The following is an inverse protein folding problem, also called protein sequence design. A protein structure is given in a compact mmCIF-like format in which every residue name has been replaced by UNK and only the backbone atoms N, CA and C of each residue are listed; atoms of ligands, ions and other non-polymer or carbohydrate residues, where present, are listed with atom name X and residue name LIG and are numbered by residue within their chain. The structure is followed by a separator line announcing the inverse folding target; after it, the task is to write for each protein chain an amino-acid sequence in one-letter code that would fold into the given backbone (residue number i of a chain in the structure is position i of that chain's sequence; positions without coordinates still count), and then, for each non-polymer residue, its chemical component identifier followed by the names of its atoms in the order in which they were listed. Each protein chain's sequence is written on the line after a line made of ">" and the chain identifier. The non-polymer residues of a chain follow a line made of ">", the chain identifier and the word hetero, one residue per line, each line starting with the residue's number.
data_IF_797144134039
#
_entry.id   IF_797144134039
#
_cell.length_a   1.000
_cell.length_b   1.000
_cell.length_c   1.000
_cell.angle_alpha   90.00
_cell.angle_beta   90.00
_cell.angle_gamma   90.00
#
_symmetry.space_group_name_H-M   'P 1'
#
loop_
_entity.id
_entity.type
_entity.pdbx_description
1 polymer ?
#
# COMPACT_ATOMS: atom_id res chain seq x y z
N UNK A 1 -31.95 4.48 -25.49
CA UNK A 1 -31.06 5.96 -25.51
C UNK A 1 -30.84 5.98 -23.71
N UNK A 2 -31.92 5.72 -22.99
CA UNK A 2 -31.05 5.87 -21.69
C UNK A 2 -30.54 5.15 -20.87
N UNK A 3 -29.94 3.85 -20.96
CA UNK A 3 -29.40 2.89 -20.54
C UNK A 3 -27.46 3.59 -21.79
N UNK A 4 -27.75 3.99 -22.91
CA UNK A 4 -26.33 4.53 -22.77
C UNK A 4 -26.05 5.80 -22.61
N UNK A 5 -26.61 6.13 -21.92
CA UNK A 5 -26.60 7.64 -21.53
C UNK A 5 -26.03 7.00 -19.77
N UNK A 6 -26.51 6.56 -19.26
CA UNK A 6 -26.30 5.81 -18.03
C UNK A 6 -25.23 5.02 -17.50
N UNK A 7 -24.86 4.30 -18.79
CA UNK A 7 -23.28 3.92 -18.83
C UNK A 7 -21.96 4.90 -19.73
N UNK A 8 -22.52 6.03 -19.92
CA UNK A 8 -21.58 6.80 -20.13
C UNK A 8 -21.19 7.41 -19.01
N UNK A 9 -22.19 8.44 -17.94
CA UNK A 9 -21.90 8.88 -16.87
C UNK A 9 -21.14 7.97 -15.76
N UNK A 10 -21.72 6.59 -15.79
CA UNK A 10 -20.78 5.63 -14.69
C UNK A 10 -19.34 5.67 -15.04
N UNK A 11 -19.15 5.04 -16.39
CA UNK A 11 -18.05 5.06 -17.50
C UNK A 11 -17.37 6.19 -17.05
N UNK A 12 -17.42 7.58 -17.50
CA UNK A 12 -16.72 8.61 -17.63
C UNK A 12 -16.19 9.13 -15.81
N UNK A 13 -17.28 8.61 -14.85
CA UNK A 13 -17.02 9.19 -13.70
C UNK A 13 -15.94 8.08 -13.44
N UNK A 14 -16.02 6.83 -13.58
CA UNK A 14 -14.92 5.97 -13.26
C UNK A 14 -13.57 6.01 -13.71
N UNK A 15 -13.54 6.43 -14.77
CA UNK A 15 -12.08 6.55 -15.68
C UNK A 15 -11.85 8.01 -15.32
N UNK A 16 -12.30 9.26 -14.83
CA UNK A 16 -12.29 10.10 -14.19
C UNK A 16 -11.40 9.68 -12.67
N UNK A 17 -12.20 9.34 -11.93
CA UNK A 17 -11.71 8.65 -10.98
C UNK A 17 -10.30 7.74 -10.85
N UNK A 18 -10.70 6.94 -12.04
CA UNK A 18 -8.97 5.81 -11.70
C UNK A 18 -7.61 7.30 -12.24
N UNK A 19 -8.06 8.03 -12.54
CA UNK A 19 -7.22 9.41 -13.57
C UNK A 19 -6.39 9.60 -12.31
N UNK A 20 -7.56 10.12 -11.47
CA UNK A 20 -7.38 11.66 -10.60
C UNK A 20 -6.82 10.60 -9.37
N UNK A 21 -7.02 9.62 -9.03
CA UNK A 21 -6.56 8.94 -7.96
C UNK A 21 -5.07 8.00 -7.83
N UNK A 22 -4.30 7.98 -9.39
CA UNK A 22 -2.98 7.31 -9.95
C UNK A 22 -3.03 6.44 -9.69
N UNK A 23 -4.39 5.64 -9.87
CA UNK A 23 -4.52 3.68 -9.65
C UNK A 23 -3.59 3.02 -9.94
N UNK A 24 -3.03 3.51 -11.56
CA UNK A 24 -2.13 3.13 -12.26
C UNK A 24 -0.63 2.78 -11.59
N UNK A 25 -0.39 3.34 -10.58
CA UNK A 25 0.82 3.91 -9.97
C UNK A 25 1.05 2.34 -9.03
N UNK A 26 0.15 2.35 -8.64
CA UNK A 26 0.12 0.92 -7.29
C UNK A 26 0.33 -0.63 -7.69
N UNK A 27 0.53 -0.53 -9.22
CA UNK A 27 1.34 -1.51 -9.61
C UNK A 27 2.78 -1.97 -9.68
N UNK A 28 3.30 -0.45 -9.22
CA UNK A 28 5.20 -0.29 -9.38
C UNK A 28 4.65 -0.09 -7.49
N UNK A 29 6.39 -0.49 -7.38
CA UNK A 29 6.90 -0.23 -5.83
C UNK A 29 7.90 0.87 -5.66
N UNK A 30 7.03 2.08 -6.58
CA UNK A 30 7.89 3.52 -6.14
C UNK A 30 7.37 3.79 -4.92
N UNK A 31 8.17 4.35 -4.16
CA UNK A 31 7.53 4.86 -3.02
C UNK A 31 6.90 6.34 -2.67
N UNK A 32 7.04 6.94 -4.04
CA UNK A 32 5.81 8.14 -3.98
C UNK A 32 4.24 7.79 -4.11
N UNK A 33 4.43 6.72 -4.30
CA UNK A 33 3.16 5.96 -4.75
C UNK A 33 2.03 5.88 -3.64
N UNK A 34 2.39 5.78 -2.03
CA UNK A 34 1.93 5.43 -0.77
C UNK A 34 2.05 6.89 -0.29
N UNK A 35 2.26 7.91 -0.67
CA UNK A 35 1.75 9.42 -0.72
C UNK A 35 0.99 9.95 -1.81
N UNK A 36 0.42 9.34 -2.89
CA UNK A 36 -0.97 9.96 -3.07
C UNK A 36 -2.32 9.55 -2.74
N UNK A 37 -1.80 9.50 -1.16
CA UNK A 37 -3.22 10.13 -0.27
C UNK A 37 -2.16 10.52 1.10
N UNK A 38 -2.56 11.89 1.38
CA UNK A 38 -1.48 12.74 2.43
C UNK A 38 -1.80 12.46 3.69
N UNK A 39 -2.60 10.95 3.91
CA UNK A 39 -2.23 10.73 5.14
C UNK A 39 -1.28 9.73 5.49
N UNK A 40 -0.81 9.13 4.43
CA UNK A 40 0.85 8.46 4.36
C UNK A 40 1.95 9.59 4.56
N UNK A 41 1.83 10.67 4.48
CA UNK A 41 2.95 11.84 4.48
C UNK A 41 3.64 11.78 5.59
N UNK A 42 2.90 11.17 7.23
CA UNK A 42 4.11 10.88 8.39
C UNK A 42 5.03 9.99 7.98
N UNK A 43 4.31 8.49 7.27
CA UNK A 43 4.65 7.37 7.31
C UNK A 43 6.31 7.80 6.20
N UNK A 44 5.93 8.50 5.34
CA UNK A 44 7.24 8.48 4.24
C UNK A 44 8.03 9.72 4.58
N UNK A 45 7.78 10.44 5.02
CA UNK A 45 8.89 11.41 5.73
C UNK A 45 9.37 10.47 6.78
N UNK A 46 9.07 9.89 7.97
CA UNK A 46 10.00 8.79 9.05
C UNK A 46 10.82 7.99 8.06
N UNK A 47 10.07 6.90 7.03
CA UNK A 47 10.89 6.20 6.20
C UNK A 47 12.00 7.29 5.44
N UNK A 48 11.53 8.14 5.10
CA UNK A 48 12.64 8.75 4.10
C UNK A 48 13.89 9.81 4.95
N UNK A 49 13.59 9.47 6.46
CA UNK A 49 14.90 9.90 7.49
C UNK A 49 15.16 9.27 8.13
N UNK A 50 14.94 7.37 7.82
CA UNK A 50 15.22 6.24 8.34
C UNK A 50 16.44 5.76 7.02
N UNK A 51 17.50 4.93 8.09
CA UNK A 51 18.36 4.12 7.73
C UNK A 51 18.47 3.37 6.09
N UNK A 52 16.72 2.75 6.35
CA UNK A 52 16.02 1.96 5.09
C UNK A 52 15.57 2.99 3.76
N UNK A 53 15.97 3.89 4.29
CA UNK A 53 15.35 4.85 2.57
C UNK A 53 16.37 4.87 1.81
N UNK A 54 17.57 3.76 2.17
CA UNK A 54 18.82 3.73 0.84
C UNK A 54 19.08 2.77 -0.02
N UNK A 55 18.21 1.67 1.23
CA UNK A 55 18.30 0.04 0.42
C UNK A 55 16.96 -0.41 0.22
N UNK A 56 15.97 0.14 0.87
CA UNK A 56 14.79 -0.27 0.77
C UNK A 56 13.27 0.55 0.01
N UNK A 57 12.62 0.19 -0.22
CA UNK A 57 11.54 0.73 -0.74
C UNK A 57 10.33 0.22 0.28
N UNK A 58 9.27 1.00 0.40
CA UNK A 58 7.76 0.69 1.33
C UNK A 58 7.37 -0.63 0.83
N UNK A 59 7.22 -0.89 -0.22
CA UNK A 59 7.07 -2.14 -0.33
C UNK A 59 8.01 -3.67 -0.28
N UNK A 60 9.09 -3.54 0.17
CA UNK A 60 10.14 -4.10 0.39
C UNK A 60 9.76 -4.42 2.39
N UNK A 61 9.10 -3.95 2.85
CA UNK A 61 8.65 -4.10 4.46
C UNK A 61 7.36 -4.37 4.35
N UNK A 62 6.35 -4.02 3.39
CA UNK A 62 4.21 -3.97 4.02
C UNK A 62 3.55 -4.88 2.56
N UNK A 63 5.08 -5.72 1.97
CA UNK A 63 4.65 -6.79 1.07
C UNK A 63 4.84 -7.91 1.39
N UNK A 64 4.71 -8.84 0.80
CA UNK A 64 5.16 -10.45 0.99
C UNK A 64 6.22 -10.30 -0.03
N UNK A 65 7.32 -10.96 -0.07
CA UNK A 65 7.93 -11.70 -0.99
C UNK A 65 8.06 -13.29 -1.27
N UNK A 66 7.19 -14.04 -1.09
CA UNK A 66 7.13 -15.05 -1.31
C UNK A 66 6.83 -15.87 -2.67
N UNK A 67 5.83 -15.38 -3.37
CA UNK A 67 5.43 -14.97 -4.79
C UNK A 67 5.19 -13.91 -4.91
N UNK A 68 5.20 -13.69 -6.36
CA UNK A 68 4.58 -12.88 -7.04
C UNK A 68 3.21 -12.59 -6.98
N UNK A 69 2.37 -13.97 -7.19
CA UNK A 69 0.81 -13.90 -7.25
C UNK A 69 0.18 -13.32 -5.38
N UNK A 70 0.86 -13.65 -4.39
CA UNK A 70 0.64 -13.51 -3.27
C UNK A 70 1.17 -11.84 -2.69
N UNK A 71 2.33 -11.47 -3.20
CA UNK A 71 2.12 -10.13 -3.59
C UNK A 71 1.37 -9.38 -4.00
N UNK A 72 0.98 -9.35 -4.79
CA UNK A 72 -0.24 -8.27 -6.04
C UNK A 72 -1.93 -8.44 -5.19
N UNK A 73 -1.46 -10.02 -4.55
CA UNK A 73 -3.11 -10.32 -4.23
C UNK A 73 -3.35 -9.39 -2.48
N UNK A 74 -1.85 -9.78 -2.06
CA UNK A 74 -1.79 -8.83 -0.31
C UNK A 74 -1.97 -7.16 -0.80
N UNK A 75 -1.46 -6.63 -1.59
CA UNK A 75 -1.21 -5.45 -2.39
C UNK A 75 -3.03 -4.64 -2.66
N UNK A 76 -3.66 -5.38 -3.42
CA UNK A 76 -4.85 -5.72 -3.70
C UNK A 76 -5.62 -5.63 -2.76
N UNK A 77 -5.90 -6.62 -1.76
CA UNK A 77 -6.86 -6.65 -0.53
C UNK A 77 -6.24 -5.51 0.43
N UNK A 78 -5.51 -5.04 0.67
CA UNK A 78 -5.19 -3.64 1.27
C UNK A 78 -5.24 -2.45 0.60
N UNK A 79 -4.99 -2.77 -0.36
CA UNK A 79 -5.21 -1.08 -1.38
C UNK A 79 -6.92 -1.04 -1.27
N UNK A 80 -7.40 -2.09 -1.66
CA UNK A 80 -9.01 -1.98 -1.31
C UNK A 80 -9.60 -1.25 -0.12
N UNK A 81 -8.86 -2.36 0.71
CA UNK A 81 -9.59 -1.95 2.58
C UNK A 81 -9.03 -0.01 2.68
N UNK A 82 -8.22 0.05 1.66
CA UNK A 82 -7.53 1.52 2.36
C UNK A 82 -8.17 2.63 1.98
N UNK A 83 -8.62 2.52 0.72
CA UNK A 83 -9.60 3.01 -0.35
C UNK A 83 -10.96 2.65 0.55
N UNK A 84 -11.91 1.78 0.75
CA UNK A 84 -12.35 1.55 1.87
C UNK A 84 -12.92 2.72 3.01
N UNK A 85 -11.92 2.58 4.19
CA UNK A 85 -11.85 2.64 5.09
C UNK A 85 -11.56 4.37 4.77
N UNK A 86 -10.81 4.60 4.16
CA UNK A 86 -10.53 6.24 4.21
C UNK A 86 -11.99 7.37 2.96
N UNK A 87 -12.38 6.69 2.45
CA UNK A 87 -13.48 6.87 1.76
C UNK A 87 -14.52 7.12 2.97
N UNK A 88 -15.11 5.87 3.22
CA UNK A 88 -16.37 6.54 4.50
C UNK A 88 -15.35 7.07 6.18
N UNK A 89 -14.60 7.18 6.25
CA UNK A 89 -13.40 7.94 7.34
C UNK A 89 -13.50 7.09 8.69
N UNK A 90 -13.99 5.59 8.30
CA UNK A 90 -14.02 4.41 9.14
C UNK A 90 -12.63 4.20 10.00
N UNK A 91 -11.53 5.52 10.11
CA UNK A 91 -10.30 4.87 10.68
C UNK A 91 -9.87 5.49 11.95
N UNK A 92 -9.02 4.58 12.66
CA UNK A 92 -8.37 5.14 14.09
C UNK A 92 -7.68 6.17 13.50
N UNK A 93 -7.92 7.77 14.26
CA UNK A 93 -6.76 8.84 14.05
C UNK A 93 -5.37 8.40 14.25
N UNK A 94 -5.12 7.37 15.67
CA UNK A 94 -3.92 6.73 15.59
C UNK A 94 -3.75 5.60 14.25
N UNK A 95 -2.93 5.71 13.52
CA UNK A 95 -3.10 4.70 12.01
C UNK A 95 -1.70 3.47 13.41
N UNK A 96 -2.53 2.48 13.23
CA UNK A 96 -1.97 1.36 13.52
C UNK A 96 -2.60 0.13 12.41
N UNK A 97 -1.08 -0.63 12.23
CA UNK A 97 -1.02 -1.72 12.01
C UNK A 97 -1.97 -3.10 12.24
N UNK A 98 -2.71 -3.64 11.54
CA UNK A 98 -3.59 -5.04 11.43
C UNK A 98 -2.13 -5.70 11.55
N UNK A 99 -2.33 -7.17 12.34
CA UNK A 99 -2.17 -8.34 12.40
C UNK A 99 -1.41 -9.22 11.31
N UNK A 100 -2.28 -9.16 10.44
CA UNK A 100 -1.37 -9.42 8.89
C UNK A 100 -0.34 -8.63 8.55
N UNK A 101 -0.56 -7.30 8.55
CA UNK A 101 0.52 -6.62 8.36
C UNK A 101 1.90 -6.35 9.21
N UNK A 102 1.69 -6.71 10.26
CA UNK A 102 2.66 -6.94 11.85
C UNK A 102 3.23 -8.30 10.81
N UNK A 103 2.78 -9.20 10.88
CA UNK A 103 3.70 -10.65 10.56
C UNK A 103 4.54 -10.25 9.29
N UNK A 104 3.79 -9.86 8.13
CA UNK A 104 4.36 -9.68 6.85
C UNK A 104 5.57 -8.56 7.68
N UNK A 105 5.78 -7.75 7.96
CA UNK A 105 6.88 -6.18 8.65
C UNK A 105 7.72 -7.31 9.22
N UNK A 106 7.41 -8.04 9.70
CA UNK A 106 8.25 -9.33 10.73
C UNK A 106 9.26 -10.48 10.19
N UNK A 107 8.50 -10.71 8.81
CA UNK A 107 9.00 -11.56 7.95
C UNK A 107 9.64 -10.89 7.36
N UNK A 108 9.65 -9.85 6.39
CA UNK A 108 10.66 -8.92 6.19
C UNK A 108 11.91 -8.66 6.42
N UNK A 109 11.38 -8.16 8.01
CA UNK A 109 12.83 -8.04 8.99
C UNK A 109 13.38 -8.89 8.51
N UNK A 110 13.40 -10.28 9.28
CA UNK A 110 13.86 -11.63 9.61
C UNK A 110 14.66 -11.65 7.79
N UNK A 111 13.70 -11.71 6.58
CA UNK A 111 14.09 -12.02 5.31
C UNK A 111 15.96 -11.10 4.97
N UNK A 112 15.59 -9.96 5.30
CA UNK A 112 16.66 -9.12 5.02
C UNK A 112 18.16 -9.23 6.22
N UNK A 113 17.52 -9.35 7.79
CA UNK A 113 18.33 -9.06 8.51
C UNK A 113 18.56 -10.89 9.33
N UNK A 114 18.32 -11.70 8.47
CA UNK A 114 18.49 -13.56 8.96
C UNK A 114 19.54 -13.02 9.64
N UNK A 115 20.54 -12.88 9.09
CA UNK A 115 21.95 -13.30 9.87
C UNK A 115 22.15 -12.17 11.45
N UNK A 116 21.55 -11.30 11.34
CA UNK A 116 21.74 -10.52 12.51
C UNK A 116 20.79 -11.44 13.59
N UNK A 117 19.80 -12.01 13.01
CA UNK A 117 18.21 -12.76 14.09
C UNK A 117 18.70 -13.80 14.52
N UNK A 118 19.89 -14.80 13.84
CA UNK A 118 19.87 -16.32 14.38
C UNK A 118 21.11 -16.05 14.74
N UNK A 119 21.62 -15.20 14.95
CA UNK A 119 22.69 -15.52 15.41
C UNK A 119 22.90 -14.94 17.47
N UNK A 120 21.68 -14.57 17.62
CA UNK A 120 20.93 -13.96 19.21
C UNK A 120 20.16 -15.47 19.24
N UNK A 121 20.32 -16.14 19.51
CA UNK A 121 19.33 -17.68 19.47
C UNK A 121 20.59 -18.88 19.57
#
# INVERSE_FOLDING_TARGET
>A
MPVIILLGRIGGSGAYTFYVSRAWTYISDNPETCINCHIMSPQYTTWRHSSHREQAVCNDCHVPHNTIFHAYYFKAKDGMRHSAIFTTRGYEQSIRMLEPGTRVVQENCIRCHDHLVTCIN
#
